data_IF_198481147595
#
_entry.id   IF_198481147595
#
_cell.length_a   1.000
_cell.length_b   1.000
_cell.length_c   1.000
_cell.angle_alpha   90.00
_cell.angle_beta   90.00
_cell.angle_gamma   90.00
#
_symmetry.space_group_name_H-M   'P 1'
#
loop_
_entity.id
_entity.type
_entity.pdbx_description
1 polymer ?
#
# COMPACT_ATOMS: atom_id res chain seq x y z
N UNK A 1 -16.86 -1.17 -30.38
CA UNK A 1 -17.22 -0.28 -29.63
C UNK A 1 -16.59 0.13 -28.37
N UNK A 2 -15.76 -1.19 -28.24
CA UNK A 2 -14.85 -0.79 -27.11
C UNK A 2 -13.34 -1.05 -27.15
N UNK A 3 -13.16 -1.26 -28.72
CA UNK A 3 -11.99 -1.06 -29.36
C UNK A 3 -11.67 0.13 -29.68
N UNK A 4 -12.27 0.94 -29.83
CA UNK A 4 -11.45 2.54 -30.26
C UNK A 4 -11.35 3.32 -29.13
N UNK A 5 -10.26 3.09 -28.59
CA UNK A 5 -9.61 3.97 -27.74
C UNK A 5 -9.98 5.49 -27.90
N UNK A 6 -9.88 5.95 -29.41
CA UNK A 6 -10.72 7.06 -29.18
C UNK A 6 -11.37 7.43 -28.39
N UNK A 7 -12.57 6.93 -28.54
CA UNK A 7 -13.93 7.30 -27.62
C UNK A 7 -13.64 6.88 -26.04
N UNK A 8 -12.99 6.65 -25.47
CA UNK A 8 -12.51 6.13 -24.42
C UNK A 8 -12.39 7.33 -23.48
N UNK A 9 -13.29 7.87 -22.28
CA UNK A 9 -13.17 8.34 -21.65
C UNK A 9 -11.17 8.98 -21.01
N UNK A 10 -10.56 10.03 -20.29
CA UNK A 10 -9.07 10.41 -20.72
C UNK A 10 -8.39 9.42 -19.29
N UNK A 11 -9.04 9.43 -18.11
CA UNK A 11 -8.34 8.48 -17.12
C UNK A 11 -8.62 7.08 -17.67
N UNK A 12 -9.33 6.77 -18.20
CA UNK A 12 -9.25 5.10 -19.01
C UNK A 12 -7.98 4.89 -19.99
N UNK A 13 -7.67 5.99 -20.96
CA UNK A 13 -6.90 6.41 -22.13
C UNK A 13 -5.24 6.10 -21.27
N UNK A 14 -5.18 7.29 -20.36
CA UNK A 14 -4.02 6.90 -19.13
C UNK A 14 -3.45 6.07 -18.85
N UNK A 15 -4.86 5.28 -18.16
CA UNK A 15 -4.53 3.92 -17.47
C UNK A 15 -4.20 3.00 -18.57
N UNK A 16 -4.68 2.65 -19.87
CA UNK A 16 -4.26 2.08 -21.28
C UNK A 16 -2.98 2.31 -21.59
N UNK A 17 -2.51 3.42 -21.56
CA UNK A 17 -1.09 3.91 -22.11
C UNK A 17 0.01 3.14 -20.80
N UNK A 18 -0.17 3.16 -19.56
CA UNK A 18 0.38 1.98 -18.76
C UNK A 18 0.34 0.50 -18.55
N UNK A 19 -0.87 0.16 -18.73
CA UNK A 19 -1.05 -1.34 -18.40
C UNK A 19 -1.38 -1.98 -19.94
N UNK A 20 -1.82 -1.48 -20.78
CA UNK A 20 -2.46 -2.17 -22.17
C UNK A 20 -3.86 -1.73 -22.36
N UNK A 21 -4.92 -1.89 -23.19
CA UNK A 21 -6.00 -2.09 -23.74
C UNK A 21 -7.05 -2.87 -22.63
N UNK A 22 -6.17 -4.17 -23.16
CA UNK A 22 -7.04 -5.45 -23.03
C UNK A 22 -7.56 -5.34 -21.46
N UNK A 23 -6.13 -4.93 -20.34
CA UNK A 23 -6.40 -5.15 -18.82
C UNK A 23 -6.63 -3.71 -18.16
N UNK A 24 -6.80 -2.52 -19.10
CA UNK A 24 -7.78 -1.44 -19.30
C UNK A 24 -9.63 -1.70 -18.97
N UNK A 25 -9.91 -2.60 -20.39
CA UNK A 25 -11.10 -2.89 -20.48
C UNK A 25 -11.78 -3.76 -19.08
N UNK A 26 -10.64 -4.99 -18.65
CA UNK A 26 -10.60 -5.70 -17.94
C UNK A 26 -11.23 -4.88 -16.11
N UNK A 27 -10.15 -4.68 -16.15
CA UNK A 27 -10.32 -2.85 -15.09
C UNK A 27 -12.00 -2.51 -15.43
N UNK A 28 -12.30 -1.62 -16.43
CA UNK A 28 -13.45 -1.06 -16.02
C UNK A 28 -14.33 -1.62 -15.72
N UNK A 29 -14.79 -3.09 -16.64
CA UNK A 29 -15.78 -4.14 -16.21
C UNK A 29 -15.80 -4.30 -14.94
N UNK A 30 -14.77 -4.72 -14.00
CA UNK A 30 -14.61 -4.79 -12.34
C UNK A 30 -15.41 -3.91 -12.30
N UNK A 31 -15.08 -2.38 -12.25
CA UNK A 31 -15.42 -1.34 -10.99
C UNK A 31 -16.18 -0.46 -11.93
N UNK A 32 -16.69 -0.32 -13.14
CA UNK A 32 -17.85 0.40 -13.77
C UNK A 32 -18.60 0.19 -12.88
N UNK A 33 -19.36 1.63 -12.61
CA UNK A 33 -20.38 2.00 -11.47
C UNK A 33 -19.92 2.28 -10.22
N UNK A 34 -18.90 2.45 -9.97
CA UNK A 34 -18.16 2.35 -8.56
C UNK A 34 -16.90 3.90 -8.35
N UNK A 35 -17.02 4.54 -7.35
CA UNK A 35 -16.37 5.49 -7.09
C UNK A 35 -14.47 4.61 -6.49
N UNK A 36 -13.82 4.55 -7.15
CA UNK A 36 -12.28 4.19 -6.65
C UNK A 36 -11.51 5.32 -6.33
N UNK A 37 -10.83 6.00 -5.17
CA UNK A 37 -9.85 6.79 -4.38
C UNK A 37 -8.74 5.95 -4.27
N UNK A 38 -7.85 6.10 -5.62
CA UNK A 38 -6.68 5.53 -5.14
C UNK A 38 -5.57 6.07 -4.08
N UNK A 39 -5.42 4.90 -2.92
CA UNK A 39 -4.50 5.96 -2.08
C UNK A 39 -3.03 6.14 -2.54
N UNK A 40 -2.50 7.55 -1.91
CA UNK A 40 -0.97 7.97 -2.39
C UNK A 40 0.11 7.17 -2.29
N UNK A 41 0.03 5.70 -1.23
CA UNK A 41 0.64 4.71 -1.16
C UNK A 41 0.39 3.05 -1.68
N UNK A 42 1.34 3.12 -2.39
CA UNK A 42 0.82 1.40 -2.72
C UNK A 42 1.41 0.51 -1.66
N UNK A 43 1.95 0.40 -0.89
CA UNK A 43 1.84 -0.25 0.35
C UNK A 43 1.06 -0.34 1.57
N UNK A 44 0.42 -0.67 2.01
CA UNK A 44 -0.30 -0.78 3.41
C UNK A 44 0.01 -0.05 4.47
N UNK A 45 -0.26 0.60 5.25
CA UNK A 45 0.59 0.57 6.69
C UNK A 45 0.41 -0.79 7.67
N UNK A 46 -0.11 -1.50 7.32
CA UNK A 46 -0.27 -2.82 8.07
C UNK A 46 0.52 -3.71 7.52
N UNK A 47 1.11 -3.88 6.11
CA UNK A 47 2.18 -4.05 5.30
C UNK A 47 3.36 -3.54 5.64
N UNK A 48 3.43 -2.76 5.87
CA UNK A 48 4.84 -1.73 6.47
C UNK A 48 5.04 -1.68 7.87
N UNK A 49 4.08 -2.29 8.85
CA UNK A 49 4.57 -2.94 10.19
C UNK A 49 5.22 -4.41 9.95
N UNK A 50 4.68 -4.95 9.19
CA UNK A 50 5.22 -6.37 8.94
C UNK A 50 6.36 -6.52 8.41
N UNK A 51 7.12 -5.39 7.39
CA UNK A 51 7.75 -5.57 7.18
C UNK A 51 8.96 -5.27 8.14
N UNK A 52 8.69 -3.80 8.80
CA UNK A 52 9.71 -3.57 10.33
C UNK A 52 10.01 -4.59 11.22
N UNK A 53 8.43 -5.16 11.57
CA UNK A 53 9.03 -6.51 12.67
C UNK A 53 9.97 -7.65 11.66
N UNK A 54 9.81 -7.88 11.21
CA UNK A 54 10.74 -8.95 10.23
C UNK A 54 11.79 -8.09 9.62
N UNK A 55 12.23 -7.03 9.67
CA UNK A 55 13.46 -6.46 9.07
C UNK A 55 14.60 -6.03 9.69
N UNK A 56 13.71 -5.67 10.97
CA UNK A 56 14.12 -4.46 12.19
C UNK A 56 14.63 -5.49 13.12
N UNK A 57 16.26 -5.18 13.77
CA UNK A 57 17.26 -4.19 13.62
C UNK A 57 18.27 -4.34 12.20
N UNK A 58 17.79 -5.72 11.60
CA UNK A 58 18.70 -5.74 10.63
C UNK A 58 18.91 -4.57 9.58
N UNK A 59 17.60 -4.25 8.92
CA UNK A 59 17.72 -3.09 8.32
C UNK A 59 17.49 -1.78 9.03
N UNK A 60 18.55 -0.69 8.74
CA UNK A 60 18.27 0.60 8.66
C UNK A 60 17.04 1.21 8.67
N UNK A 61 16.66 2.08 9.54
CA UNK A 61 15.31 3.15 9.30
C UNK A 61 15.36 3.81 7.81
N UNK A 62 16.70 4.05 7.52
CA UNK A 62 16.84 4.68 5.94
C UNK A 62 16.49 3.90 4.71
N UNK A 63 16.78 1.91 5.12
CA UNK A 63 16.69 1.28 3.96
C UNK A 63 15.01 0.75 4.09
N UNK A 64 14.76 0.99 5.55
CA UNK A 64 12.94 0.52 5.01
C UNK A 64 12.39 2.02 4.92
N UNK A 65 12.76 3.25 4.93
CA UNK A 65 11.83 4.12 4.25
C UNK A 65 11.84 4.53 2.85
N UNK A 66 12.99 4.03 2.32
CA UNK A 66 13.37 3.99 0.51
C UNK A 66 12.27 2.33 0.45
N UNK A 67 12.30 1.12 1.03
CA UNK A 67 11.40 -0.04 0.51
C UNK A 67 10.13 0.15 0.26
N UNK A 68 9.45 1.26 1.69
CA UNK A 68 8.63 1.10 1.71
C UNK A 68 7.67 2.52 1.37
N UNK A 69 8.47 3.38 0.94
CA UNK A 69 7.98 4.89 0.39
C UNK A 69 7.81 5.56 1.35
N UNK A 70 8.00 5.18 2.96
CA UNK A 70 7.12 6.35 4.40
C UNK A 70 8.67 7.01 3.99
N UNK A 71 8.30 8.24 4.64
CA UNK A 71 9.57 9.19 5.85
C UNK A 71 10.26 8.24 6.60
N UNK A 72 11.34 8.94 6.94
CA UNK A 72 11.67 8.09 8.60
C UNK A 72 10.91 8.62 9.67
N UNK A 73 10.89 9.82 9.59
CA UNK A 73 10.22 9.92 10.67
C UNK A 73 8.51 9.43 10.98
N UNK A 74 7.84 8.84 9.72
CA UNK A 74 7.16 7.83 9.92
C UNK A 74 7.62 6.14 10.59
N UNK A 75 8.52 5.99 9.75
CA UNK A 75 8.95 4.32 10.22
C UNK A 75 9.57 4.69 11.51
N UNK A 76 9.98 5.63 12.60
CA UNK A 76 10.54 5.36 13.64
C UNK A 76 9.32 5.62 14.40
N UNK A 77 8.16 6.22 14.21
CA UNK A 77 6.83 6.30 14.84
C UNK A 77 5.99 4.59 14.37
N UNK A 78 6.53 4.03 13.80
CA UNK A 78 5.46 2.55 13.27
C UNK A 78 6.65 1.86 14.15
N UNK A 79 7.57 2.29 14.46
CA UNK A 79 9.08 1.14 15.03
C UNK A 79 8.46 1.22 16.59
N UNK A 80 7.96 2.25 17.40
CA UNK A 80 7.15 2.81 18.76
C UNK A 80 6.22 2.12 18.84
N UNK A 81 5.42 2.23 17.78
CA UNK A 81 3.84 1.69 18.06
C UNK A 81 4.02 0.33 18.20
N UNK A 82 4.90 -0.70 17.87
CA UNK A 82 5.11 -2.09 17.19
C UNK A 82 5.54 -2.18 18.71
N UNK A 83 6.21 -1.65 19.26
CA UNK A 83 7.29 -1.97 20.47
C UNK A 83 6.16 -1.75 21.62
N UNK A 84 5.46 -0.96 21.72
CA UNK A 84 4.45 -0.37 22.74
C UNK A 84 3.39 -2.05 22.47
N UNK A 85 2.72 -2.51 21.77
CA UNK A 85 1.83 -3.20 21.07
C UNK A 85 2.46 -4.84 21.81
N UNK A 86 3.70 -5.27 21.70
CA UNK A 86 4.67 -6.00 22.10
C UNK A 86 4.64 -5.81 23.38
N UNK A 87 4.26 -4.96 24.25
CA UNK A 87 4.53 -4.60 25.69
C UNK A 87 2.83 -4.90 25.88
N UNK A 88 1.84 -4.64 25.24
CA UNK A 88 0.02 -4.67 25.74
C UNK A 88 0.31 -6.11 25.83
N UNK A 89 0.78 -6.44 25.05
CA UNK A 89 0.35 -8.34 24.87
C UNK A 89 0.89 -8.75 26.23
N UNK A 90 2.16 -8.86 26.36
CA UNK A 90 2.75 -9.28 27.33
C UNK A 90 2.09 -9.05 28.74
N UNK A 91 1.11 -7.94 29.05
CA UNK A 91 0.75 -7.30 30.74
C UNK A 91 -0.24 -8.18 30.16
N UNK A 92 -0.96 -8.56 28.93
CA UNK A 92 -2.61 -9.07 29.18
C UNK A 92 -2.40 -10.56 29.29
N UNK A 93 -1.26 -11.43 29.43
CA UNK A 93 -0.50 -12.71 29.62
C UNK A 93 -0.73 -13.24 30.60
N UNK A 94 -0.21 -11.94 31.24
CA UNK A 94 -0.04 -12.32 32.79
C UNK A 94 -1.31 -12.61 33.43
N UNK A 95 -2.22 -12.32 33.34
CA UNK A 95 -3.95 -12.37 33.91
C UNK A 95 -4.50 -13.30 33.81
N UNK A 96 -4.09 -14.94 33.17
CA UNK A 96 -4.56 -16.09 33.54
C UNK A 96 -3.96 -16.98 34.95
#
# INVERSE_FOLDING_TARGET
MLEDKKAWNTVYKEIANYIGEEKTIRLFNAYKGTNIAFPMRLISRESVKKIIASGHPERSVNQLAVETGYSERNIRRLIKELKLESIEVLDNEHVL
#
